data_IF_239161313071
#
_entry.id   IF_239161313071
#
_cell.length_a   1.000
_cell.length_b   1.000
_cell.length_c   1.000
_cell.angle_alpha   90.00
_cell.angle_beta   90.00
_cell.angle_gamma   90.00
#
_symmetry.space_group_name_H-M   'P 1'
#
loop_
_entity.id
_entity.type
_entity.pdbx_description
1 polymer ?
#
# COMPACT_ATOMS: atom_id res chain seq x y z
N UNK A 1 9.92 -35.84 -14.57
CA UNK A 1 9.94 -37.28 -15.02
C UNK A 1 9.16 -38.02 -14.49
N UNK A 2 8.73 -38.13 -12.97
CA UNK A 2 8.26 -39.12 -12.13
C UNK A 2 6.45 -38.95 -12.60
N UNK A 3 5.69 -37.95 -13.51
CA UNK A 3 4.60 -38.01 -13.79
C UNK A 3 4.00 -38.42 -14.75
N UNK A 4 4.90 -39.33 -15.83
CA UNK A 4 4.85 -39.80 -16.80
C UNK A 4 4.58 -41.37 -16.56
N UNK A 5 4.85 -41.32 -15.98
CA UNK A 5 5.10 -42.85 -15.50
C UNK A 5 3.78 -43.13 -14.77
N UNK A 6 3.46 -42.69 -13.87
CA UNK A 6 2.00 -42.61 -13.20
C UNK A 6 1.08 -43.13 -14.28
N UNK A 7 1.32 -42.26 -15.09
CA UNK A 7 0.05 -42.25 -16.47
C UNK A 7 -0.33 -43.34 -17.42
N UNK A 8 1.00 -44.04 -17.58
CA UNK A 8 1.37 -45.17 -18.20
C UNK A 8 0.53 -46.40 -17.70
N UNK A 9 0.75 -46.37 -16.27
CA UNK A 9 0.21 -47.24 -15.38
C UNK A 9 -1.42 -46.84 -15.03
N UNK A 10 -1.77 -46.12 -15.27
CA UNK A 10 -3.34 -45.61 -14.89
C UNK A 10 -3.76 -46.33 -16.02
N UNK A 11 -3.55 -45.88 -17.30
CA UNK A 11 -4.25 -46.33 -18.58
C UNK A 11 -3.79 -47.32 -18.65
N UNK A 12 -3.23 -48.91 -18.50
CA UNK A 12 -2.78 -50.05 -18.56
C UNK A 12 -3.97 -50.69 -17.44
N UNK A 13 -3.70 -50.23 -16.03
CA UNK A 13 -4.40 -50.59 -15.08
C UNK A 13 -6.54 -50.45 -15.29
N UNK A 14 -6.79 -49.18 -16.06
CA UNK A 14 -7.90 -48.76 -16.32
C UNK A 14 -8.66 -49.73 -18.06
N UNK A 15 -7.49 -49.88 -18.38
CA UNK A 15 -7.70 -50.90 -19.65
C UNK A 15 -8.30 -52.19 -19.15
N UNK A 16 -7.19 -52.70 -18.09
CA UNK A 16 -7.05 -54.35 -18.16
C UNK A 16 -8.89 -54.35 -17.04
N UNK A 17 -9.16 -53.30 -16.42
CA UNK A 17 -10.40 -52.90 -15.58
C UNK A 17 -11.88 -53.23 -16.48
N UNK A 18 -11.45 -52.53 -17.37
CA UNK A 18 -12.56 -52.40 -18.74
C UNK A 18 -13.04 -53.90 -18.99
N UNK A 19 -11.55 -54.19 -19.49
CA UNK A 19 -11.69 -55.87 -19.75
C UNK A 19 -12.45 -57.07 -19.36
N UNK A 20 -11.57 -56.77 -17.89
CA UNK A 20 -12.43 -57.79 -17.30
C UNK A 20 -13.67 -57.36 -17.24
N UNK A 21 -14.45 -56.28 -16.89
CA UNK A 21 -15.95 -56.45 -16.88
C UNK A 21 -16.78 -56.46 -17.96
N UNK A 22 -16.09 -56.21 -18.96
CA UNK A 22 -16.61 -56.72 -20.53
C UNK A 22 -16.83 -58.07 -20.36
N UNK A 23 -15.97 -58.80 -20.27
CA UNK A 23 -16.07 -60.47 -20.30
C UNK A 23 -16.66 -60.91 -19.00
N UNK A 24 -16.85 -60.45 -17.71
CA UNK A 24 -17.57 -60.85 -16.64
C UNK A 24 -19.57 -60.14 -17.05
N UNK A 25 -19.64 -59.31 -17.79
CA UNK A 25 -20.97 -59.12 -18.39
C UNK A 25 -21.53 -59.52 -19.24
N UNK A 26 -20.38 -60.13 -20.52
CA UNK A 26 -20.63 -60.77 -21.35
C UNK A 26 -21.22 -62.33 -20.78
N UNK A 27 -20.38 -62.71 -20.05
CA UNK A 27 -21.16 -64.13 -18.94
C UNK A 27 -22.47 -64.33 -18.62
N UNK A 28 -22.73 -63.12 -17.78
CA UNK A 28 -23.66 -62.86 -16.99
C UNK A 28 -24.82 -62.32 -18.16
N UNK A 29 -24.82 -61.62 -18.99
CA UNK A 29 -25.85 -60.67 -19.78
C UNK A 29 -25.87 -60.89 -20.78
N UNK A 30 -24.98 -61.96 -21.52
CA UNK A 30 -24.90 -62.03 -22.63
C UNK A 30 -24.05 -60.95 -23.59
N UNK A 31 -24.44 -60.64 -25.66
CA UNK A 31 -23.88 -59.88 -25.94
C UNK A 31 -23.84 -58.14 -26.12
N UNK A 32 -25.22 -58.03 -25.14
CA UNK A 32 -25.86 -57.07 -25.42
C UNK A 32 -25.43 -56.31 -24.13
N UNK A 33 -24.98 -56.77 -22.86
CA UNK A 33 -24.69 -56.73 -21.41
C UNK A 33 -22.99 -56.12 -21.80
N UNK A 34 -22.26 -56.98 -22.77
CA UNK A 34 -21.19 -56.54 -23.09
C UNK A 34 -20.71 -55.39 -23.87
N UNK A 35 -21.64 -55.05 -24.69
CA UNK A 35 -21.87 -53.71 -25.61
C UNK A 35 -22.30 -52.12 -24.85
N UNK A 36 -23.12 -52.95 -23.65
CA UNK A 36 -23.30 -51.41 -22.78
C UNK A 36 -22.22 -51.42 -21.87
N UNK A 37 -21.04 -51.81 -21.26
CA UNK A 37 -20.31 -52.01 -20.11
C UNK A 37 -19.09 -51.09 -21.36
N UNK A 38 -18.98 -51.47 -22.45
CA UNK A 38 -17.94 -51.10 -23.17
C UNK A 38 -18.08 -49.60 -23.03
N UNK A 39 -19.65 -49.23 -23.48
CA UNK A 39 -20.27 -47.76 -23.78
C UNK A 39 -20.01 -47.05 -22.97
N UNK A 40 -20.28 -47.56 -21.37
CA UNK A 40 -20.55 -47.17 -20.25
C UNK A 40 -18.73 -46.81 -19.97
N UNK A 41 -17.76 -47.68 -19.72
CA UNK A 41 -16.65 -47.61 -19.96
C UNK A 41 -16.12 -46.37 -20.76
N UNK A 42 -16.18 -46.43 -22.07
CA UNK A 42 -15.68 -45.16 -22.90
C UNK A 42 -16.55 -44.14 -22.50
N UNK A 43 -17.37 -43.94 -22.13
CA UNK A 43 -18.09 -42.38 -21.60
C UNK A 43 -17.21 -41.97 -20.36
N UNK A 44 -17.15 -42.82 -19.54
CA UNK A 44 -16.07 -43.23 -17.92
C UNK A 44 -15.20 -42.30 -18.42
N UNK A 45 -14.29 -42.98 -19.17
CA UNK A 45 -12.59 -42.48 -19.82
C UNK A 45 -12.50 -41.17 -19.90
N UNK A 46 -13.61 -40.67 -21.69
CA UNK A 46 -13.87 -39.67 -21.65
C UNK A 46 -14.66 -38.45 -20.60
N UNK A 47 -14.93 -39.03 -19.82
CA UNK A 47 -15.32 -37.83 -18.57
C UNK A 47 -14.53 -37.58 -17.26
N UNK A 48 -13.46 -38.18 -16.82
CA UNK A 48 -12.15 -38.38 -16.53
C UNK A 48 -11.48 -38.04 -17.06
N UNK A 49 -11.18 -38.19 -18.60
CA UNK A 49 -10.08 -37.36 -19.43
C UNK A 49 -10.42 -35.63 -19.36
N UNK A 50 -11.94 -34.73 -18.99
CA UNK A 50 -11.87 -34.26 -19.25
C UNK A 50 -12.11 -33.45 -18.23
N UNK A 51 -11.94 -34.25 -16.92
CA UNK A 51 -12.26 -34.13 -15.69
C UNK A 51 -11.05 -33.47 -15.30
N UNK A 52 -9.48 -34.58 -15.61
CA UNK A 52 -8.44 -34.07 -15.63
C UNK A 52 -7.47 -33.31 -16.45
N UNK A 53 -8.09 -32.86 -17.52
CA UNK A 53 -7.49 -31.71 -18.25
C UNK A 53 -7.98 -30.57 -17.69
N UNK A 54 -9.54 -30.33 -17.18
CA UNK A 54 -10.07 -29.22 -16.23
C UNK A 54 -9.60 -29.00 -14.90
N UNK A 55 -8.72 -29.97 -14.37
CA UNK A 55 -7.74 -30.27 -12.96
C UNK A 55 -6.32 -29.28 -13.40
N UNK A 56 -5.89 -29.57 -14.64
CA UNK A 56 -4.74 -29.59 -14.77
C UNK A 56 -4.69 -27.98 -15.35
N UNK A 57 -5.39 -27.96 -16.70
CA UNK A 57 -5.90 -26.33 -16.84
C UNK A 57 -5.96 -25.34 -15.42
N UNK A 58 -6.79 -25.08 -14.32
CA UNK A 58 -7.25 -25.30 -13.01
C UNK A 58 -5.85 -24.64 -12.43
N UNK A 59 -4.77 -25.71 -12.30
CA UNK A 59 -3.46 -25.81 -11.43
C UNK A 59 -2.65 -25.15 -12.38
N UNK A 60 -2.20 -24.87 -14.09
CA UNK A 60 -1.82 -24.17 -14.59
C UNK A 60 -2.27 -22.48 -13.90
N UNK A 61 -3.63 -22.17 -14.35
CA UNK A 61 -3.73 -20.97 -14.13
C UNK A 61 -3.81 -20.76 -12.37
N UNK A 62 -4.06 -21.21 -11.31
CA UNK A 62 -3.10 -20.95 -9.92
C UNK A 62 -1.49 -20.99 -9.81
N UNK A 63 -0.60 -21.66 -10.34
CA UNK A 63 0.73 -21.28 -10.79
C UNK A 63 0.77 -19.92 -11.59
N UNK A 64 0.25 -19.79 -12.48
CA UNK A 64 0.32 -18.18 -13.35
C UNK A 64 -0.17 -16.87 -12.40
N UNK A 65 -1.14 -17.69 -11.83
CA UNK A 65 -2.14 -16.13 -10.47
C UNK A 65 -0.56 -16.21 -9.40
N UNK A 66 -0.28 -17.16 -9.24
CA UNK A 66 0.57 -16.96 -8.01
C UNK A 66 2.51 -16.27 -8.51
N UNK A 67 2.42 -16.31 -9.46
CA UNK A 67 3.42 -15.89 -10.33
C UNK A 67 3.74 -14.48 -10.44
N UNK A 68 2.17 -14.00 -10.90
CA UNK A 68 1.91 -12.60 -11.40
C UNK A 68 1.49 -12.29 -9.87
N UNK A 69 1.09 -12.76 -9.22
CA UNK A 69 1.29 -12.12 -7.47
C UNK A 69 2.75 -11.92 -6.99
N UNK A 70 3.52 -12.46 -7.04
CA UNK A 70 5.28 -12.77 -7.06
C UNK A 70 5.61 -11.15 -7.55
N UNK A 71 5.58 -11.00 -9.16
CA UNK A 71 5.92 -10.27 -9.30
C UNK A 71 5.04 -8.72 -9.18
N UNK A 72 3.89 -8.57 -9.09
CA UNK A 72 3.69 -7.70 -9.06
C UNK A 72 3.53 -6.93 -6.93
N UNK A 73 4.03 -8.34 -6.03
CA UNK A 73 4.59 -7.66 -4.73
C UNK A 73 6.32 -7.31 -5.03
N UNK A 74 6.42 -8.11 -6.08
CA UNK A 74 8.30 -7.47 -6.60
C UNK A 74 8.13 -6.07 -7.13
N UNK A 75 7.09 -6.02 -8.38
CA UNK A 75 7.02 -4.25 -8.76
C UNK A 75 6.80 -3.06 -6.91
N UNK A 76 5.65 -3.90 -6.08
CA UNK A 76 5.75 -2.54 -5.27
C UNK A 76 6.56 -1.96 -4.44
N UNK A 77 7.50 -3.43 -4.33
CA UNK A 77 8.87 -3.27 -3.37
C UNK A 77 10.11 -2.34 -4.24
N UNK A 78 10.14 -2.29 -5.35
CA UNK A 78 11.03 -2.10 -6.17
C UNK A 78 11.19 -0.63 -6.80
N UNK A 79 9.63 -0.37 -7.39
CA UNK A 79 9.19 0.81 -7.78
C UNK A 79 8.73 1.38 -7.62
N UNK A 80 9.43 2.79 -7.14
CA UNK A 80 9.23 3.79 -5.91
C UNK A 80 8.22 4.94 -7.06
N UNK A 81 6.89 4.71 -6.36
CA UNK A 81 5.88 5.47 -6.85
C UNK A 81 4.97 6.11 -6.25
N UNK A 82 4.41 7.82 -6.61
CA UNK A 82 3.24 7.81 -5.70
C UNK A 82 2.15 7.71 -6.71
N UNK A 83 1.00 7.17 -6.43
CA UNK A 83 -0.39 7.47 -6.95
C UNK A 83 -1.68 8.38 -6.23
N UNK A 84 -2.49 8.69 -6.77
CA UNK A 84 -3.66 9.45 -6.69
C UNK A 84 -4.46 8.17 -5.74
N UNK A 85 -5.00 8.65 -4.62
CA UNK A 85 -5.55 7.81 -3.63
C UNK A 85 -6.77 7.69 -4.08
N UNK A 86 -7.49 8.23 -4.93
CA UNK A 86 -8.60 8.30 -6.22
C UNK A 86 -8.59 7.44 -7.11
N UNK A 87 -8.03 6.16 -7.15
CA UNK A 87 -7.88 5.35 -7.81
C UNK A 87 -8.20 4.17 -7.31
N UNK A 88 -9.29 3.28 -8.12
CA UNK A 88 -9.71 2.23 -7.23
C UNK A 88 -8.78 0.70 -7.90
N UNK A 89 -9.05 -0.24 -6.89
CA UNK A 89 -7.85 -1.16 -6.88
C UNK A 89 -7.71 -2.20 -7.84
N UNK A 90 -8.86 -2.02 -9.15
CA UNK A 90 -8.36 -2.47 -10.57
C UNK A 90 -7.19 -1.73 -11.52
N UNK A 91 -7.77 -0.09 -11.40
CA UNK A 91 -7.18 1.08 -11.96
C UNK A 91 -5.61 1.19 -10.97
N UNK A 92 -5.52 0.76 -9.96
CA UNK A 92 -3.87 0.48 -9.04
C UNK A 92 -3.34 -0.80 -9.42
N UNK A 93 -4.01 -1.70 -9.89
CA UNK A 93 -3.63 -2.88 -10.52
C UNK A 93 -2.88 -2.73 -12.07
N UNK A 94 -3.93 -2.02 -12.38
CA UNK A 94 -2.97 -2.36 -13.65
C UNK A 94 -2.09 -1.08 -14.25
N UNK A 95 -1.76 -0.31 -13.29
CA UNK A 95 -0.43 0.87 -12.91
C UNK A 95 0.69 -0.12 -12.68
N UNK A 96 0.66 -0.96 -11.86
CA UNK A 96 1.41 -1.85 -10.86
C UNK A 96 1.58 -2.84 -12.22
N UNK A 97 1.02 -3.49 -13.36
CA UNK A 97 1.28 -4.62 -14.08
C UNK A 97 1.80 -3.78 -15.21
N UNK A 98 1.26 -2.51 -15.75
CA UNK A 98 2.44 -1.77 -16.23
C UNK A 98 3.88 -1.95 -16.00
N UNK A 99 4.62 -2.34 -15.26
CA UNK A 99 5.74 -2.36 -14.75
C UNK A 99 6.14 -3.58 -14.51
N UNK A 100 5.27 -4.68 -15.41
CA UNK A 100 5.88 -5.86 -14.90
C UNK A 100 5.96 -6.57 -16.82
N UNK A 101 7.05 -6.58 -17.67
CA UNK A 101 7.64 -6.50 -18.58
C UNK A 101 7.15 -7.46 -19.42
N UNK A 102 6.88 -8.89 -18.79
CA UNK A 102 6.03 -9.75 -19.48
C UNK A 102 4.72 -9.73 -20.30
N UNK A 103 4.06 -9.01 -19.23
CA UNK A 103 2.63 -8.44 -19.59
C UNK A 103 2.38 -7.40 -21.11
N UNK A 104 3.66 -6.80 -21.70
CA UNK A 104 3.24 -5.78 -22.78
C UNK A 104 3.08 -4.72 -22.60
N UNK A 105 2.32 -4.41 -21.57
CA UNK A 105 1.95 -3.09 -21.31
C UNK A 105 2.90 -2.03 -21.93
N UNK A 106 2.95 -1.37 -22.73
CA UNK A 106 3.81 -0.32 -23.35
C UNK A 106 3.76 1.24 -22.69
N UNK A 107 2.70 1.21 -22.28
CA UNK A 107 2.30 2.45 -21.49
C UNK A 107 1.63 2.07 -20.30
N UNK A 108 2.10 3.11 -19.20
CA UNK A 108 1.48 3.39 -17.63
C UNK A 108 -0.05 3.97 -18.33
N UNK A 109 -0.93 3.30 -17.74
CA UNK A 109 -2.07 3.99 -17.76
C UNK A 109 -2.15 4.80 -17.26
N UNK A 110 -3.15 5.67 -16.47
CA UNK A 110 -3.04 6.96 -15.72
C UNK A 110 -1.77 7.31 -15.34
N UNK A 111 -1.18 8.06 -16.18
CA UNK A 111 0.49 8.49 -16.17
C UNK A 111 0.52 9.99 -15.56
N UNK A 112 -1.10 10.56 -15.69
CA UNK A 112 -1.14 11.69 -15.19
C UNK A 112 -1.72 11.65 -13.87
N UNK A 113 -2.31 10.41 -13.19
CA UNK A 113 -2.49 9.92 -11.77
C UNK A 113 -1.17 8.95 -11.47
N UNK A 114 -0.24 9.14 -11.58
CA UNK A 114 1.01 8.31 -11.24
C UNK A 114 2.23 9.20 -11.27
N UNK A 115 2.89 9.67 -10.18
CA UNK A 115 4.33 10.07 -10.15
C UNK A 115 5.53 9.08 -10.08
N UNK A 116 6.06 9.12 -10.69
CA UNK A 116 7.49 8.03 -10.57
C UNK A 116 8.24 8.82 -10.00
N UNK A 117 9.01 8.33 -8.22
CA UNK A 117 9.43 9.38 -7.51
C UNK A 117 11.30 9.33 -8.34
N UNK A 118 11.38 8.07 -8.72
CA UNK A 118 12.63 8.88 -9.66
C UNK A 118 13.01 9.56 -10.85
N UNK A 119 11.58 10.13 -11.37
CA UNK A 119 11.79 10.70 -12.54
C UNK A 119 11.82 12.10 -11.77
N UNK A 120 11.65 12.37 -10.41
CA UNK A 120 11.91 13.97 -9.85
C UNK A 120 13.42 14.16 -9.57
N UNK A 121 13.11 15.36 -9.92
CA UNK A 121 14.86 16.16 -9.79
C UNK A 121 15.30 15.89 -8.10
N UNK A 122 16.25 15.54 -7.54
CA UNK A 122 17.20 15.33 -6.63
C UNK A 122 16.65 16.42 -5.67
N UNK A 123 16.45 17.64 -5.66
CA UNK A 123 15.90 18.36 -4.31
C UNK A 123 14.06 18.06 -3.93
N UNK A 124 13.69 17.99 -5.52
CA UNK A 124 12.01 17.53 -5.24
C UNK A 124 11.67 15.87 -4.64
N UNK A 125 12.73 14.98 -4.65
CA UNK A 125 12.82 13.64 -3.97
C UNK A 125 13.35 13.99 -2.52
N UNK A 126 13.64 14.79 -2.43
CA UNK A 126 14.11 14.99 -1.26
C UNK A 126 13.04 15.99 -0.30
N UNK A 127 12.18 16.89 -0.89
CA UNK A 127 11.16 17.78 -0.51
C UNK A 127 9.96 16.23 0.07
N UNK A 128 9.68 15.38 -0.79
CA UNK A 128 8.47 14.66 -1.14
C UNK A 128 9.00 13.32 0.16
N UNK A 129 9.98 13.12 0.16
CA UNK A 129 10.32 11.59 1.18
C UNK A 129 10.64 12.73 2.50
N UNK A 130 10.81 14.28 3.18
CA UNK A 130 10.33 14.94 4.30
C UNK A 130 8.59 14.64 4.10
N UNK A 131 8.57 14.77 3.19
CA UNK A 131 6.52 14.80 3.90
C UNK A 131 6.25 13.31 4.30
N UNK A 132 6.63 12.53 3.52
CA UNK A 132 6.50 10.86 4.04
C UNK A 132 6.61 10.29 4.60
N UNK A 133 7.93 10.91 5.30
CA UNK A 133 8.51 10.75 6.84
C UNK A 133 7.13 11.19 8.07
N UNK A 134 7.40 12.27 7.67
CA UNK A 134 6.13 13.13 8.38
C UNK A 134 5.03 12.28 8.83
N UNK A 135 4.23 11.85 7.25
CA UNK A 135 2.94 11.08 7.52
C UNK A 135 3.22 9.72 8.26
N UNK A 136 4.47 9.08 7.97
CA UNK A 136 4.77 8.26 8.52
C UNK A 136 5.11 8.21 9.65
N UNK A 137 5.35 9.49 10.43
CA UNK A 137 5.31 9.31 12.10
C UNK A 137 4.09 9.45 12.54
N UNK A 138 3.04 10.07 12.11
CA UNK A 138 1.76 9.79 12.46
C UNK A 138 1.10 9.02 12.26
N UNK A 139 0.97 8.11 11.07
CA UNK A 139 0.79 6.57 11.00
C UNK A 139 1.02 5.77 12.07
N UNK A 140 2.67 5.39 12.58
CA UNK A 140 2.92 4.88 13.69
C UNK A 140 3.02 5.71 15.12
N UNK A 141 2.36 6.50 15.09
CA UNK A 141 2.17 7.10 16.15
C UNK A 141 0.76 6.20 17.38
N UNK A 142 1.08 6.30 18.62
CA UNK A 142 0.06 5.39 19.44
C UNK A 142 -1.14 6.00 19.27
N UNK A 143 -1.29 7.09 19.44
CA UNK A 143 -2.58 8.08 19.44
C UNK A 143 -3.32 8.12 18.25
N UNK A 144 -2.76 7.87 16.86
CA UNK A 144 -3.30 7.24 15.83
C UNK A 144 -4.01 5.95 16.14
N UNK A 145 -3.08 5.16 16.70
CA UNK A 145 -3.49 3.46 16.42
C UNK A 145 -4.91 3.50 17.53
N UNK A 146 -4.71 4.17 18.49
CA UNK A 146 -6.12 4.57 19.66
C UNK A 146 -6.96 5.27 18.96
N UNK A 147 -7.31 6.14 18.21
CA UNK A 147 -8.11 6.37 17.66
C UNK A 147 -8.14 8.36 18.31
N UNK A 148 -7.16 8.10 18.91
CA UNK A 148 -7.78 9.85 19.88
C UNK A 148 -7.32 11.00 18.67
N UNK A 149 -7.08 10.81 17.92
CA UNK A 149 -7.09 11.57 16.58
C UNK A 149 -8.01 11.22 15.79
N UNK A 150 -8.19 12.66 14.81
CA UNK A 150 -9.41 12.02 14.13
C UNK A 150 -8.89 11.02 12.65
N UNK A 151 -9.22 9.86 12.82
CA UNK A 151 -8.08 8.82 12.01
C UNK A 151 -9.03 8.82 11.17
N UNK A 152 -9.99 8.62 10.56
CA UNK A 152 -10.78 8.62 9.42
C UNK A 152 -10.32 9.90 8.56
N UNK A 153 -10.76 11.06 9.03
CA UNK A 153 -10.23 12.67 8.37
C UNK A 153 -8.46 12.14 7.83
N UNK A 154 -7.60 11.40 8.83
CA UNK A 154 -6.45 11.54 8.62
C UNK A 154 -6.35 9.92 7.40
N UNK A 155 -6.64 9.48 7.38
CA UNK A 155 -6.44 7.94 6.79
C UNK A 155 -6.70 8.81 4.74
N UNK A 156 -7.96 9.97 4.98
CA UNK A 156 -8.10 10.11 3.59
C UNK A 156 -7.19 11.10 3.27
N UNK A 157 -7.05 12.36 4.58
CA UNK A 157 -6.54 13.60 4.14
C UNK A 157 -4.95 13.32 3.71
N UNK A 158 -4.06 12.58 4.75
CA UNK A 158 -2.77 12.37 4.26
C UNK A 158 -2.21 11.63 2.90
N UNK A 159 -2.84 10.54 2.70
CA UNK A 159 -2.28 10.17 1.42
C UNK A 159 -2.45 11.46 -0.07
N UNK A 160 -3.87 11.89 0.10
CA UNK A 160 -4.03 13.00 -0.71
C UNK A 160 -3.11 14.26 -0.28
N UNK A 161 -2.60 14.66 0.64
CA UNK A 161 -1.45 15.71 0.83
C UNK A 161 -0.19 15.40 -0.20
N UNK A 162 0.22 14.10 0.22
CA UNK A 162 1.44 12.89 -0.37
C UNK A 162 1.22 13.30 -2.33
N UNK A 163 -0.53 12.97 -2.49
CA UNK A 163 -0.20 12.81 -4.26
C UNK A 163 -0.37 14.40 -4.25
N UNK A 164 -0.83 15.23 -3.76
CA UNK A 164 -0.66 16.48 -4.15
C UNK A 164 0.87 17.35 -4.26
N UNK A 165 1.15 16.77 -3.03
CA UNK A 165 2.51 17.41 -3.07
C UNK A 165 3.49 16.73 -4.46
N UNK A 166 3.32 15.63 -4.46
CA UNK A 166 4.25 14.37 -5.50
C UNK A 166 3.90 15.19 -7.41
N UNK A 167 2.27 15.49 -7.09
CA UNK A 167 2.05 16.24 -8.44
C UNK A 167 2.78 17.80 -8.68
N UNK A 168 3.28 18.57 -7.88
CA UNK A 168 3.60 19.45 -8.28
C UNK A 168 5.12 19.82 -8.38
N UNK A 169 5.40 18.80 -7.33
CA UNK A 169 6.69 18.57 -7.59
C UNK A 169 7.42 18.07 -9.19
N UNK A 170 6.28 16.82 -9.38
CA UNK A 170 6.83 16.71 -11.25
C UNK A 170 6.66 17.55 -11.71
N UNK A 171 6.03 18.44 -12.01
CA UNK A 171 5.31 19.93 -12.67
C UNK A 171 6.87 20.83 -12.53
N UNK A 172 7.15 21.06 -11.25
CA UNK A 172 8.41 21.47 -11.21
C UNK A 172 9.29 21.03 -11.58
N UNK A 173 9.83 19.63 -11.60
CA UNK A 173 10.99 18.98 -12.34
C UNK A 173 11.29 19.34 -13.84
N UNK A 174 9.67 19.11 -14.06
CA UNK A 174 9.87 19.45 -15.76
C UNK A 174 10.04 20.95 -16.01
N UNK A 175 8.88 21.74 -15.39
CA UNK A 175 9.94 22.51 -16.01
C UNK A 175 10.96 23.48 -16.05
N UNK A 176 11.84 23.28 -14.09
CA UNK A 176 13.27 23.25 -14.25
C UNK A 176 13.86 22.44 -15.50
N UNK A 177 13.53 21.70 -16.09
CA UNK A 177 14.35 20.93 -17.15
C UNK A 177 14.57 21.59 -18.51
N UNK A 178 13.18 21.79 -18.56
CA UNK A 178 12.09 22.94 -20.07
C UNK A 178 13.16 24.08 -19.83
N UNK A 179 13.45 24.88 -18.90
CA UNK A 179 14.04 26.32 -18.80
C UNK A 179 15.73 25.78 -19.11
N UNK A 180 16.25 24.89 -18.50
CA UNK A 180 17.38 24.40 -18.46
C UNK A 180 18.00 23.66 -19.85
N UNK A 181 16.86 23.22 -20.64
CA UNK A 181 17.07 22.90 -22.15
C UNK A 181 16.88 24.09 -22.97
N UNK A 182 16.01 25.19 -22.64
CA UNK A 182 16.16 26.29 -23.59
C UNK A 182 17.30 27.29 -23.72
N UNK A 183 17.90 27.19 -22.14
CA UNK A 183 19.03 28.08 -22.13
C UNK A 183 20.59 27.11 -22.30
N UNK A 184 20.14 25.86 -22.67
CA UNK A 184 21.04 25.22 -23.23
C UNK A 184 22.07 25.41 -24.97
N UNK A 185 22.20 25.90 -24.98
CA UNK A 185 22.87 26.02 -26.92
C UNK A 185 22.44 27.72 -27.67
N UNK A 186 22.02 28.20 -26.81
CA UNK A 186 21.37 29.80 -26.99
C UNK A 186 22.36 30.55 -26.39
N UNK A 187 23.29 31.97 -27.13
CA UNK A 187 23.54 32.87 -26.36
C UNK A 187 22.31 33.46 -25.33
N UNK A 188 22.40 33.53 -24.22
CA UNK A 188 21.80 33.99 -22.96
C UNK A 188 21.70 35.83 -23.57
N UNK A 189 20.89 36.19 -24.83
CA UNK A 189 20.43 37.95 -24.47
C UNK A 189 19.43 38.36 -23.63
N UNK A 190 19.63 39.52 -23.53
CA UNK A 190 18.84 41.11 -22.98
C UNK A 190 17.25 39.99 -22.82
N UNK A 191 16.92 40.06 -24.10
CA UNK A 191 15.20 39.99 -24.32
C UNK A 191 14.78 38.37 -23.89
N UNK A 192 15.92 37.52 -23.93
CA UNK A 192 15.18 36.52 -23.51
C UNK A 192 15.48 35.83 -22.12
N UNK A 193 16.20 36.59 -21.34
CA UNK A 193 16.61 36.80 -19.82
C UNK A 193 14.92 37.48 -19.04
N UNK A 194 14.74 38.89 -20.10
CA UNK A 194 13.63 39.42 -19.30
C UNK A 194 12.29 38.08 -19.57
N UNK A 195 12.04 37.59 -20.76
CA UNK A 195 11.21 36.65 -20.65
C UNK A 195 11.36 35.47 -19.99
N UNK A 196 12.46 35.00 -19.40
CA UNK A 196 12.20 33.75 -18.69
C UNK A 196 12.62 34.54 -17.12
N UNK A 197 12.58 35.54 -16.47
CA UNK A 197 13.00 36.04 -15.11
C UNK A 197 11.58 36.02 -14.41
N UNK A 198 10.16 36.22 -15.04
CA UNK A 198 9.11 35.81 -14.53
C UNK A 198 8.66 34.56 -14.35
N UNK A 199 9.18 33.62 -15.05
CA UNK A 199 8.84 32.28 -15.09
C UNK A 199 9.30 31.61 -13.80
N UNK A 200 11.13 31.85 -13.97
CA UNK A 200 12.21 31.55 -12.55
C UNK A 200 11.22 32.16 -11.45
N UNK A 201 10.88 33.21 -11.04
CA UNK A 201 10.14 33.50 -9.91
C UNK A 201 8.63 32.78 -9.32
N UNK A 202 7.65 33.06 -10.60
CA UNK A 202 6.66 31.54 -10.01
C UNK A 202 7.41 30.60 -10.14
N UNK A 203 8.70 30.06 -10.70
CA UNK A 203 8.62 28.59 -10.25
C UNK A 203 9.44 28.54 -8.68
N UNK A 204 9.82 29.54 -8.70
CA UNK A 204 10.65 29.64 -7.14
C UNK A 204 9.47 29.93 -5.79
N UNK A 205 8.58 31.17 -6.48
CA UNK A 205 7.16 30.53 -5.81
C UNK A 205 6.66 29.57 -5.41
N UNK A 206 6.15 28.94 -6.35
CA UNK A 206 5.62 27.35 -6.43
C UNK A 206 6.75 26.50 -5.39
N UNK A 207 8.10 26.45 -5.72
CA UNK A 207 8.42 25.62 -4.84
C UNK A 207 8.90 26.17 -3.42
N UNK A 208 8.07 27.34 -3.28
CA UNK A 208 8.38 27.67 -1.92
C UNK A 208 7.29 27.65 -1.37
N UNK A 209 6.04 27.39 -1.77
CA UNK A 209 4.59 27.11 -1.09
C UNK A 209 5.02 25.89 -1.35
N UNK A 210 5.15 24.21 -1.72
CA UNK A 210 4.99 23.12 -1.62
C UNK A 210 6.04 22.93 -0.49
N UNK A 211 6.93 23.93 -0.23
CA UNK A 211 8.38 23.79 0.97
C UNK A 211 7.11 23.56 2.23
N UNK A 212 6.64 25.23 2.18
CA UNK A 212 5.92 25.75 3.19
C UNK A 212 4.72 24.36 3.64
N UNK A 213 4.26 23.95 2.72
CA UNK A 213 2.93 22.76 2.81
C UNK A 213 3.88 21.39 3.53
N UNK A 214 4.72 21.25 3.28
CA UNK A 214 5.87 19.90 3.80
C UNK A 214 6.07 20.44 5.32
N UNK A 215 6.61 21.71 5.02
CA UNK A 215 7.00 22.13 6.57
C UNK A 215 5.65 22.02 7.69
N UNK A 216 4.25 22.52 7.08
CA UNK A 216 3.26 22.13 7.90
C UNK A 216 3.03 20.35 8.46
N UNK A 217 2.86 19.47 7.73
CA UNK A 217 2.59 18.59 7.46
C UNK A 217 3.76 17.70 8.83
N UNK A 218 4.97 18.59 8.90
CA UNK A 218 6.38 18.34 9.92
C UNK A 218 6.07 18.76 11.39
N UNK A 219 5.27 19.88 11.01
CA UNK A 219 5.00 20.60 12.79
C UNK A 219 3.49 19.70 13.09
N UNK A 220 2.58 19.21 12.09
CA UNK A 220 1.09 18.57 12.43
C UNK A 220 2.14 17.00 13.30
N UNK A 221 3.28 16.41 12.59
CA UNK A 221 3.68 14.92 12.65
C UNK A 221 4.23 15.28 14.11
N UNK A 222 5.44 16.68 14.58
CA UNK A 222 5.54 16.76 15.69
C UNK A 222 4.53 16.85 17.23
N UNK A 223 3.31 17.60 16.74
CA UNK A 223 2.28 17.93 17.55
C UNK A 223 1.82 16.37 18.02
N UNK A 224 1.94 15.18 16.78
CA UNK A 224 1.15 13.80 16.81
C UNK A 224 2.58 13.47 17.54
N UNK A 225 3.90 13.42 17.69
CA UNK A 225 4.74 13.25 18.52
C UNK A 225 4.91 13.54 19.80
N UNK A 226 4.27 14.45 20.37
CA UNK A 226 4.11 15.02 22.04
C UNK A 226 3.10 14.68 22.30
N UNK A 227 1.72 14.05 21.59
CA UNK A 227 0.80 13.65 22.46
C UNK A 227 1.50 12.35 22.60
N UNK A 228 1.99 11.67 21.65
CA UNK A 228 2.07 9.94 21.97
C UNK A 228 3.20 9.99 23.28
N UNK A 229 4.14 11.15 23.28
CA UNK A 229 4.74 11.18 24.45
C UNK A 229 3.90 11.19 25.82
N UNK A 230 3.32 11.83 25.82
CA UNK A 230 2.27 11.97 27.04
C UNK A 230 1.45 10.99 27.52
N UNK A 231 0.70 10.52 26.11
CA UNK A 231 0.77 9.03 26.71
C UNK A 231 1.03 8.24 26.60
N UNK A 232 2.73 7.87 26.52
CA UNK A 232 3.49 7.37 27.03
C UNK A 232 3.53 7.07 28.83
N UNK A 233 3.57 8.90 29.11
CA UNK A 233 3.71 8.90 30.06
C UNK A 233 2.55 8.80 31.18
N UNK A 234 1.61 8.82 30.47
CA UNK A 234 0.09 8.17 31.48
C UNK A 234 -0.06 6.81 31.41
N UNK A 235 0.49 6.19 30.53
CA UNK A 235 0.20 4.35 30.50
C UNK A 235 1.50 4.11 31.68
N UNK A 236 2.78 5.22 31.92
CA UNK A 236 3.76 4.36 32.95
C UNK A 236 2.82 4.66 34.21
N UNK A 237 2.02 5.82 34.35
CA UNK A 237 1.36 5.50 35.87
C UNK A 237 0.32 5.19 36.22
N UNK A 238 -0.11 3.79 35.08
CA UNK A 238 -1.50 2.40 35.18
C UNK A 238 -0.47 1.75 36.27
N UNK A 239 0.62 2.32 36.74
CA UNK A 239 1.00 1.06 38.04
C UNK A 239 0.95 1.85 39.30
N UNK A 240 0.56 2.86 39.14
CA UNK A 240 0.07 3.64 40.30
C UNK A 240 -0.78 3.18 41.15
N UNK A 241 -1.88 1.97 41.28
CA UNK A 241 -2.49 1.42 41.88
C UNK A 241 -1.98 0.64 43.17
N UNK A 242 -0.77 0.31 42.58
CA UNK A 242 0.57 -0.50 43.30
C UNK A 242 1.05 0.15 44.69
N UNK A 243 1.42 1.60 44.11
CA UNK A 243 2.23 2.39 44.96
C UNK A 243 1.20 3.00 45.99
N UNK A 244 -0.46 3.35 45.13
CA UNK A 244 -1.66 3.92 46.28
C UNK A 244 -1.48 2.53 47.06
N UNK A 245 -2.00 1.58 46.89
CA UNK A 245 -2.10 0.61 48.06
C UNK A 245 -0.60 0.51 49.23
N UNK A 246 0.60 1.04 48.90
CA UNK A 246 1.45 0.61 49.37
C UNK A 246 1.65 1.76 50.51
N UNK A 247 1.22 2.90 49.66
CA UNK A 247 1.04 3.97 50.68
C UNK A 247 -0.08 4.11 51.73
N UNK A 248 -1.34 3.55 51.26
CA UNK A 248 -2.49 3.55 52.01
C UNK A 248 -2.09 2.01 53.38
N UNK A 249 -1.10 0.84 53.37
CA UNK A 249 -0.70 0.31 54.33
C UNK A 249 0.23 1.33 55.16
N UNK A 250 1.03 2.38 54.90
CA UNK A 250 1.68 3.08 55.78
C UNK A 250 0.70 4.21 56.29
N UNK A 251 -0.22 4.48 55.95
CA UNK A 251 -1.51 5.77 56.39
C UNK A 251 -0.48 6.75 55.87
N UNK A 252 0.47 7.16 54.63
CA UNK A 252 0.98 8.03 54.45
C UNK A 252 -0.20 8.89 53.38
N UNK A 253 -0.80 9.83 53.72
CA UNK A 253 -2.11 10.92 53.57
C UNK A 253 -1.19 11.85 52.23
N UNK A 254 -0.12 12.04 52.63
CA UNK A 254 0.91 13.31 51.84
C UNK A 254 1.41 12.55 50.40
N UNK A 255 2.02 11.51 50.85
CA UNK A 255 2.53 10.65 49.05
C UNK A 255 1.47 10.46 48.48
N UNK A 256 0.15 9.93 49.64
CA UNK A 256 -1.07 9.76 48.17
C UNK A 256 -2.00 10.71 47.45
N UNK A 257 -2.09 12.52 48.30
CA UNK A 257 -1.88 13.43 47.28
C UNK A 257 -1.03 13.88 46.77
N UNK A 258 0.60 13.68 46.75
CA UNK A 258 1.48 14.08 45.51
C UNK A 258 1.25 13.23 44.55
N UNK A 259 0.79 11.55 44.78
CA UNK A 259 0.55 10.95 43.70
C UNK A 259 -0.85 11.16 42.58
N UNK A 260 -1.60 11.51 43.61
CA UNK A 260 -3.07 12.02 42.81
C UNK A 260 -2.41 13.52 41.85
N UNK A 261 -1.52 14.38 42.61
CA UNK A 261 -1.49 15.77 41.47
C UNK A 261 -0.70 15.12 40.63
N UNK A 262 0.04 14.50 40.82
CA UNK A 262 0.82 14.29 39.78
C UNK A 262 0.20 12.99 38.37
N UNK A 263 -0.55 12.24 39.03
CA UNK A 263 -1.48 11.76 38.27
C UNK A 263 -2.87 12.75 37.01
N UNK A 264 -2.91 13.88 37.94
CA UNK A 264 -4.27 14.72 37.66
C UNK A 264 -3.14 15.72 36.15
N UNK A 265 -1.89 15.91 36.67
CA UNK A 265 -1.27 17.01 35.71
C UNK A 265 -0.78 16.35 34.36
N UNK A 266 -0.58 14.31 34.70
CA UNK A 266 -0.55 13.89 33.04
C UNK A 266 -1.28 13.66 32.51
N UNK A 267 -2.45 13.36 32.82
CA UNK A 267 -3.70 13.35 31.97
C UNK A 267 -4.30 14.62 31.93
N UNK A 268 -4.33 15.95 32.35
CA UNK A 268 -3.86 17.44 31.57
C UNK A 268 -2.86 17.38 30.45
N UNK A 269 -2.17 17.11 30.76
CA UNK A 269 -1.10 17.06 29.81
C UNK A 269 -1.51 16.16 28.31
N UNK A 270 -1.77 15.19 28.52
CA UNK A 270 -2.12 14.35 27.49
C UNK A 270 -3.50 15.05 26.78
N UNK A 271 -4.15 15.30 27.49
CA UNK A 271 -5.58 16.21 27.03
C UNK A 271 -5.35 17.16 26.16
N UNK A 272 -4.33 18.92 26.36
CA UNK A 272 -3.93 19.33 25.87
C UNK A 272 -2.87 18.90 24.86
N UNK A 273 -2.26 18.13 25.20
CA UNK A 273 -1.38 17.54 23.59
C UNK A 273 -2.44 16.93 22.36
N UNK A 274 -2.99 16.25 23.08
CA UNK A 274 -4.17 15.54 21.66
C UNK A 274 -5.11 17.02 21.67
N UNK A 275 -5.55 17.82 22.18
CA UNK A 275 -6.34 18.73 21.70
C UNK A 275 -5.28 19.91 20.13
N UNK A 276 -3.95 19.98 20.72
CA UNK A 276 -2.84 20.67 20.35
C UNK A 276 -2.55 19.63 18.56
N UNK A 277 -2.33 18.38 19.09
CA UNK A 277 -2.93 17.89 17.65
C UNK A 277 -3.76 17.71 16.52
N UNK A 278 -5.04 17.60 17.44
CA UNK A 278 -6.54 17.37 16.33
C UNK A 278 -6.55 19.06 15.86
N UNK A 279 -5.83 20.08 16.36
CA UNK A 279 -6.15 21.38 15.68
C UNK A 279 -5.01 21.54 14.41
N UNK A 280 -4.01 21.16 14.64
CA UNK A 280 -2.99 21.36 13.93
C UNK A 280 -3.35 20.12 12.65
N UNK A 281 -4.08 19.29 12.52
CA UNK A 281 -4.61 18.20 11.79
C UNK A 281 -5.61 19.14 10.86
N UNK A 282 -6.60 20.03 11.67
CA UNK A 282 -7.39 20.84 11.01
C UNK A 282 -7.28 22.01 9.98
N UNK A 283 -5.84 22.50 10.66
CA UNK A 283 -5.54 23.61 9.75
C UNK A 283 -4.91 23.10 8.56
N UNK A 284 -4.08 21.89 8.96
CA UNK A 284 -3.54 21.18 7.13
C UNK A 284 -4.79 21.04 6.25
N UNK A 285 -6.00 21.12 6.88
CA UNK A 285 -7.44 20.62 6.12
C UNK A 285 -7.81 22.09 4.95
N UNK A 286 -7.58 22.94 6.12
CA UNK A 286 -8.22 24.54 5.64
C UNK A 286 -7.08 24.96 4.81
N UNK A 287 -5.95 24.57 4.95
CA UNK A 287 -4.84 25.01 3.68
C UNK A 287 -5.10 24.71 2.78
N UNK A 288 -5.88 23.73 2.15
CA UNK A 288 -6.66 23.52 0.96
C UNK A 288 -7.54 23.92 0.13
N UNK A 289 -8.29 24.78 1.05
CA UNK A 289 -9.75 25.16 0.42
C UNK A 289 -9.15 26.89 0.10
N UNK A 290 -8.21 26.93 0.67
CA UNK A 290 -7.63 28.44 -0.02
C UNK A 290 -6.91 28.41 -0.94
#
# INVERSE_FOLDING_TARGET
MAKGCLYALLSVAFSATVLMTCLAMYLVAGPVGAVFSVLVGLVGLSGFVVAQDSVRRRSLAAEEARRLAQERDHVRRTVDFVADPGLTEEERLAVIDSFIPRLGVSRAPYRDRVVLVPELSPPARALLERARRAVMRVYTSQVMRRRLLDGLANEVLLPRQIWEIAMLLRVQTHLHEEQDRAVRGVAVTPELKAVLEPQQEALRRSVAAVTARVEQLERYARRVQEADAALRAREALDNNDKYRALLAHTDDAEGMRDLEIQGAAVEETLASSVRVAIEAGRTLSLDRTS
#
